data_IF_804591753796
#
_entry.id   IF_804591753796
#
_cell.length_a   1.000
_cell.length_b   1.000
_cell.length_c   1.000
_cell.angle_alpha   90.00
_cell.angle_beta   90.00
_cell.angle_gamma   90.00
#
_symmetry.space_group_name_H-M   'P 1'
#
loop_
_entity.id
_entity.type
_entity.pdbx_description
1 polymer ?
#
# COMPACT_ATOMS: atom_id res chain seq x y z
N UNK A 1 10.43 65.35 -20.89
CA UNK A 1 11.37 64.21 -19.40
C UNK A 1 10.03 64.03 -18.47
N UNK A 2 8.88 64.03 -19.32
CA UNK A 2 8.08 64.26 -18.25
C UNK A 2 6.61 63.20 -18.83
N UNK A 3 6.66 62.18 -19.54
CA UNK A 3 5.89 61.00 -20.14
C UNK A 3 6.78 59.88 -19.45
N UNK A 4 7.62 59.42 -19.12
CA UNK A 4 8.31 57.90 -18.79
C UNK A 4 8.24 57.91 -16.75
N UNK A 5 7.89 58.50 -16.22
CA UNK A 5 7.47 58.44 -14.76
C UNK A 5 5.81 57.96 -14.33
N UNK A 6 5.09 57.95 -15.45
CA UNK A 6 3.68 57.66 -15.08
C UNK A 6 3.35 55.57 -15.79
N UNK A 7 4.52 55.23 -16.40
CA UNK A 7 4.21 54.11 -16.64
C UNK A 7 5.12 52.71 -15.49
N UNK A 8 5.60 53.43 -14.50
CA UNK A 8 5.92 53.06 -13.12
C UNK A 8 4.75 52.96 -12.21
N UNK A 9 3.97 53.37 -12.55
CA UNK A 9 2.94 53.36 -10.82
C UNK A 9 1.69 52.92 -11.58
N UNK A 10 1.70 51.49 -12.79
CA UNK A 10 0.58 51.05 -12.98
C UNK A 10 1.00 49.55 -12.59
N UNK A 11 2.03 49.20 -12.08
CA UNK A 11 2.62 47.37 -11.79
C UNK A 11 2.52 47.23 -10.44
N UNK A 12 1.73 47.63 -9.43
CA UNK A 12 1.36 47.76 -7.99
C UNK A 12 0.20 46.78 -7.64
N UNK A 13 -0.78 46.80 -8.94
CA UNK A 13 -1.89 46.07 -8.03
C UNK A 13 -1.85 44.47 -8.97
N UNK A 14 -1.06 43.85 -8.60
CA UNK A 14 -1.43 42.08 -8.90
C UNK A 14 -0.86 42.01 -7.26
N UNK A 15 -1.38 41.41 -6.16
CA UNK A 15 -1.35 40.71 -4.85
C UNK A 15 -0.79 39.28 -5.37
N UNK A 16 -0.03 39.21 -6.34
CA UNK A 16 1.04 38.12 -6.00
C UNK A 16 1.06 37.70 -4.38
N UNK A 17 0.05 36.61 -3.97
CA UNK A 17 0.61 36.22 -2.41
C UNK A 17 1.63 34.83 -2.84
N UNK A 18 2.73 35.46 -1.85
CA UNK A 18 4.25 34.50 -1.79
C UNK A 18 3.92 33.39 -1.62
N UNK A 19 3.83 32.74 -2.65
CA UNK A 19 3.25 31.35 -3.41
C UNK A 19 3.50 30.54 -2.05
N UNK A 20 2.80 29.43 -1.02
CA UNK A 20 3.32 28.69 0.04
C UNK A 20 3.90 27.57 -0.68
N UNK A 21 5.45 27.58 -0.78
CA UNK A 21 6.21 26.78 -1.91
C UNK A 21 6.84 25.09 -0.99
N UNK A 22 6.80 25.17 0.21
CA UNK A 22 7.31 24.45 0.98
C UNK A 22 6.25 23.35 1.53
N UNK A 23 5.93 22.09 0.61
CA UNK A 23 4.69 21.56 0.72
C UNK A 23 5.24 19.53 1.73
N UNK A 24 4.75 18.70 2.43
CA UNK A 24 5.23 17.65 2.91
C UNK A 24 3.74 16.89 3.04
N UNK A 25 4.08 15.50 2.82
CA UNK A 25 3.21 14.79 2.34
C UNK A 25 3.14 13.67 3.72
N UNK A 26 2.13 13.30 4.91
CA UNK A 26 2.23 12.05 5.27
C UNK A 26 1.07 11.38 5.30
N UNK A 27 1.99 10.16 4.36
CA UNK A 27 0.90 8.98 3.96
C UNK A 27 1.10 7.98 5.05
N UNK A 28 -0.42 7.12 5.53
CA UNK A 28 -1.22 6.41 6.04
C UNK A 28 -1.34 5.02 5.23
N UNK A 29 -1.41 4.13 6.26
CA UNK A 29 -2.10 3.03 5.36
C UNK A 29 -1.27 2.18 4.14
N UNK A 30 -1.84 1.70 3.23
CA UNK A 30 -2.05 0.42 1.94
C UNK A 30 -0.98 1.37 1.15
N UNK A 31 0.40 0.02 0.93
CA UNK A 31 0.43 0.64 -0.90
C UNK A 31 0.34 1.61 -1.79
N UNK A 32 -0.77 1.10 -1.93
CA UNK A 32 -2.17 2.20 -3.30
C UNK A 32 -1.95 4.00 -2.68
N UNK A 33 -1.83 3.88 -1.21
CA UNK A 33 -1.78 5.03 -0.74
C UNK A 33 -0.18 5.49 -0.88
N UNK A 34 0.45 5.23 -0.73
CA UNK A 34 1.92 5.78 -1.01
C UNK A 34 2.18 5.86 -2.65
N UNK A 35 1.75 5.06 -3.34
CA UNK A 35 1.94 5.14 -5.17
C UNK A 35 0.80 6.38 -5.09
N UNK A 36 -0.22 6.96 -4.58
CA UNK A 36 -0.84 8.25 -4.83
C UNK A 36 -0.44 9.42 -4.16
N UNK A 37 0.16 9.13 -3.03
CA UNK A 37 0.89 10.70 -2.43
C UNK A 37 2.08 10.82 -3.05
N UNK A 38 2.84 9.97 -3.84
CA UNK A 38 3.99 10.19 -4.58
C UNK A 38 3.77 10.40 -5.57
N UNK A 39 2.63 10.50 -6.43
CA UNK A 39 2.35 10.84 -7.87
C UNK A 39 1.83 12.68 -7.34
N UNK A 40 0.89 12.63 -6.74
CA UNK A 40 0.45 14.09 -5.97
C UNK A 40 1.99 14.84 -5.70
N UNK A 41 2.69 14.61 -4.97
CA UNK A 41 4.25 15.11 -4.88
C UNK A 41 5.04 15.61 -6.29
N UNK A 42 4.91 14.75 -6.98
CA UNK A 42 5.45 14.69 -8.24
C UNK A 42 4.53 15.97 -9.23
N UNK A 43 3.24 15.52 -9.13
CA UNK A 43 2.49 16.90 -9.81
C UNK A 43 2.65 18.35 -9.27
N UNK A 44 2.91 18.67 -7.75
CA UNK A 44 2.68 19.52 -7.06
C UNK A 44 4.55 20.06 -7.41
N UNK A 45 5.38 19.08 -7.65
CA UNK A 45 6.90 19.85 -8.03
C UNK A 45 6.88 20.37 -8.94
N UNK A 46 5.83 19.70 -10.09
CA UNK A 46 6.42 20.28 -11.77
C UNK A 46 5.28 21.58 -11.66
N UNK A 47 4.50 21.74 -10.78
CA UNK A 47 4.01 23.13 -10.61
C UNK A 47 4.37 24.04 -9.44
N UNK A 48 5.95 23.89 -9.04
CA UNK A 48 6.63 24.67 -8.55
C UNK A 48 6.76 24.87 -7.01
N UNK A 49 5.97 23.65 -6.31
CA UNK A 49 5.76 23.35 -4.94
C UNK A 49 7.32 22.82 -4.86
N UNK A 50 7.97 22.84 -3.52
CA UNK A 50 8.81 22.60 -2.90
C UNK A 50 8.69 22.13 -1.89
N UNK A 51 9.11 20.00 -2.51
CA UNK A 51 8.57 18.87 -0.87
C UNK A 51 9.58 19.24 -0.15
N UNK A 52 9.71 19.03 1.21
CA UNK A 52 10.26 18.99 2.13
C UNK A 52 10.19 18.11 3.63
N UNK A 53 10.70 17.17 4.21
CA UNK A 53 10.58 16.53 4.90
C UNK A 53 11.66 17.18 6.35
N UNK A 54 11.41 17.45 7.61
CA UNK A 54 10.02 16.99 8.53
C UNK A 54 8.90 18.15 7.57
N UNK A 55 7.91 17.29 7.94
CA UNK A 55 6.56 18.65 8.23
C UNK A 55 6.29 18.97 9.22
N UNK A 56 7.38 19.71 9.93
CA UNK A 56 6.72 20.83 11.14
C UNK A 56 7.98 22.16 10.36
N UNK A 57 8.75 21.76 9.36
CA UNK A 57 9.16 22.62 8.27
C UNK A 57 8.55 23.36 7.09
N UNK A 58 6.98 22.98 6.87
CA UNK A 58 6.62 22.63 5.53
C UNK A 58 5.23 23.16 6.14
N UNK A 59 4.67 24.53 4.98
CA UNK A 59 3.73 25.75 4.84
C UNK A 59 2.32 24.54 4.38
N UNK A 60 2.61 23.69 3.73
CA UNK A 60 1.18 23.16 3.32
C UNK A 60 1.53 21.54 3.81
N UNK A 61 0.61 21.04 4.58
CA UNK A 61 0.35 19.30 4.79
C UNK A 61 -0.55 18.81 4.50
N UNK A 62 -0.19 17.79 3.74
CA UNK A 62 -0.79 16.32 3.34
C UNK A 62 -1.05 15.65 3.60
N UNK A 63 -2.32 15.07 4.63
CA UNK A 63 -2.28 14.09 5.19
C UNK A 63 -3.60 13.10 3.84
N UNK A 64 -2.34 11.73 3.82
CA UNK A 64 -3.60 10.78 2.90
C UNK A 64 -3.76 9.86 4.05
N UNK A 65 -4.77 9.71 3.99
CA UNK A 65 -5.78 8.86 5.38
C UNK A 65 -5.89 7.74 4.60
N UNK A 66 -5.86 6.66 5.86
CA UNK A 66 -6.39 5.32 5.52
C UNK A 66 -7.88 4.52 6.09
N UNK A 67 -8.55 3.85 5.66
CA UNK A 67 -9.94 3.72 6.36
C UNK A 67 -9.54 1.96 6.21
N UNK A 68 -8.96 1.66 6.19
CA UNK A 68 -8.84 -0.23 6.56
C UNK A 68 -9.00 -0.68 7.84
N UNK A 69 -8.50 0.19 9.22
CA UNK A 69 -8.54 -0.09 10.22
C UNK A 69 -8.46 1.09 10.96
N UNK A 70 -9.27 1.02 12.35
CA UNK A 70 -9.10 2.19 13.27
C UNK A 70 -8.09 2.01 13.53
N UNK A 71 -7.20 1.84 14.02
CA UNK A 71 -5.71 1.86 14.48
C UNK A 71 -4.94 3.04 13.23
N UNK A 72 -5.14 2.95 11.94
CA UNK A 72 -4.85 3.87 11.18
C UNK A 72 -5.54 5.18 11.01
N UNK A 73 -6.56 5.62 11.13
CA UNK A 73 -7.20 6.49 11.35
C UNK A 73 -7.23 7.77 12.70
N UNK A 74 -7.15 6.62 13.65
CA UNK A 74 -6.49 6.73 15.24
C UNK A 74 -5.03 7.73 14.94
N UNK A 75 -3.99 7.10 14.00
CA UNK A 75 -3.34 7.62 13.78
C UNK A 75 -3.12 9.07 13.13
N UNK A 76 -4.20 8.89 12.07
CA UNK A 76 -4.20 10.31 10.99
C UNK A 76 -4.74 10.81 12.02
N UNK A 77 -5.21 10.95 12.39
CA UNK A 77 -6.22 11.91 13.69
C UNK A 77 -4.89 12.66 14.82
N UNK A 78 -4.02 12.02 15.06
CA UNK A 78 -2.88 12.09 16.30
C UNK A 78 -1.66 13.07 15.27
N UNK A 79 -1.34 12.68 14.22
CA UNK A 79 -0.57 13.40 13.63
C UNK A 79 -1.06 14.40 13.04
N UNK A 80 -2.44 15.11 12.73
CA UNK A 80 -2.95 15.73 12.14
C UNK A 80 -2.92 17.34 13.86
N UNK A 81 -3.09 16.57 14.89
CA UNK A 81 -3.04 17.35 16.33
C UNK A 81 -1.63 17.94 16.51
N UNK A 82 -0.65 16.74 16.05
CA UNK A 82 0.93 16.99 16.48
C UNK A 82 1.59 18.18 15.24
N UNK A 83 0.91 17.84 14.18
CA UNK A 83 1.61 18.70 13.19
C UNK A 83 0.76 20.58 13.72
N UNK A 84 -0.63 20.63 14.21
CA UNK A 84 -0.67 21.72 14.31
C UNK A 84 -0.57 22.65 15.46
N UNK A 85 -0.10 21.78 16.44
CA UNK A 85 0.22 21.92 17.88
C UNK A 85 2.47 22.54 17.39
N UNK A 86 2.87 22.03 16.69
CA UNK A 86 4.24 22.18 16.00
C UNK A 86 4.48 23.46 15.06
N UNK A 87 3.34 23.23 14.40
CA UNK A 87 3.56 24.25 13.40
C UNK A 87 1.87 24.62 13.08
N UNK A 88 1.77 25.59 13.84
CA UNK A 88 0.44 26.28 13.96
C UNK A 88 -0.10 27.37 13.23
N UNK A 89 1.18 27.57 11.70
CA UNK A 89 0.73 28.12 10.73
C UNK A 89 0.58 27.15 9.33
N UNK A 90 1.19 26.04 9.76
CA UNK A 90 0.93 25.06 8.41
C UNK A 90 -0.56 25.01 8.15
N UNK A 91 -0.87 25.06 6.57
CA UNK A 91 -2.00 24.53 6.04
C UNK A 91 -2.43 22.64 6.02
N UNK A 92 -2.88 22.34 6.96
CA UNK A 92 -3.13 20.84 6.63
C UNK A 92 -4.81 20.89 5.88
N UNK A 93 -3.98 20.18 4.56
CA UNK A 93 -5.03 19.31 3.56
C UNK A 93 -5.11 17.65 3.60
N UNK A 94 -6.41 17.48 4.22
CA UNK A 94 -6.71 15.86 4.33
C UNK A 94 -7.50 15.15 3.46
N UNK A 95 -6.61 14.10 2.68
CA UNK A 95 -7.70 13.42 1.81
C UNK A 95 -7.20 11.30 1.95
N UNK A 96 -7.79 10.64 0.73
CA UNK A 96 -7.61 9.36 1.12
C UNK A 96 -9.01 8.95 1.53
N UNK A 97 -9.18 7.38 1.62
CA UNK A 97 -10.41 6.80 1.96
C UNK A 97 -11.02 7.32 3.09
N UNK A 98 -10.55 7.29 4.34
CA UNK A 98 -10.87 7.67 5.70
C UNK A 98 -11.87 9.54 5.65
N UNK A 99 -10.60 10.46 5.24
CA UNK A 99 -11.55 11.48 4.34
C UNK A 99 -13.02 11.62 3.66
N UNK A 100 -12.68 10.22 2.67
CA UNK A 100 -13.98 10.47 1.61
C UNK A 100 -14.88 10.16 2.57
N UNK A 101 -14.51 8.77 3.65
CA UNK A 101 -16.18 8.41 4.15
C UNK A 101 -16.74 9.56 5.78
N UNK A 102 -15.14 9.81 6.27
CA UNK A 102 -16.23 10.85 7.13
C UNK A 102 -15.30 12.13 7.55
N UNK A 103 -15.69 12.80 6.05
CA UNK A 103 -15.07 14.32 5.88
C UNK A 103 -15.55 15.52 7.31
N UNK A 104 -16.70 15.08 7.43
CA UNK A 104 -17.15 16.28 8.68
C UNK A 104 -16.11 15.79 9.80
N UNK A 105 -15.76 14.88 10.18
CA UNK A 105 -14.99 13.99 11.20
C UNK A 105 -13.11 14.63 11.21
N UNK A 106 -13.01 14.93 10.01
CA UNK A 106 -11.67 15.49 9.89
C UNK A 106 -11.68 17.10 9.42
N UNK A 107 -12.96 17.78 8.83
CA UNK A 107 -13.11 19.33 8.68
C UNK A 107 -13.00 20.07 9.80
N UNK A 108 -13.25 19.23 10.73
CA UNK A 108 -13.63 19.87 12.40
C UNK A 108 -12.67 20.14 12.91
N UNK A 109 -11.21 19.30 12.58
CA UNK A 109 -9.92 19.27 13.43
C UNK A 109 -9.01 20.53 12.91
N UNK A 110 -8.33 20.53 14.03
CA UNK A 110 -7.30 22.22 14.13
C UNK A 110 -6.38 21.99 12.98
N UNK A 111 -6.37 23.33 12.47
CA UNK A 111 -5.38 23.26 11.04
C UNK A 111 -5.72 23.07 10.18
N UNK A 112 -7.12 22.04 9.89
CA UNK A 112 -7.41 21.30 8.54
C UNK A 112 -8.42 22.87 7.82
N UNK A 113 -7.53 23.31 6.17
CA UNK A 113 -8.36 24.00 5.70
C UNK A 113 -8.75 23.09 4.34
N UNK A 114 -8.45 22.31 4.54
CA UNK A 114 -9.12 21.09 2.95
C UNK A 114 -9.31 20.25 3.34
N UNK A 115 -10.68 19.81 3.15
CA UNK A 115 -10.86 17.87 2.91
C UNK A 115 -11.20 17.41 1.30
N UNK A 116 -9.99 16.49 0.61
CA UNK A 116 -10.70 15.99 -0.53
C UNK A 116 -11.01 14.65 -0.62
N UNK A 117 -11.74 14.42 -1.29
CA UNK A 117 -12.37 13.01 -1.19
C UNK A 117 -11.31 11.99 -2.92
N UNK A 118 -11.60 10.57 -2.45
CA UNK A 118 -10.09 9.99 -3.10
C UNK A 118 -10.02 10.47 -4.41
N UNK A 119 -11.29 10.78 -5.24
CA UNK A 119 -10.96 11.37 -6.36
C UNK A 119 -10.41 12.70 -6.54
N UNK A 120 -10.87 13.76 -5.72
CA UNK A 120 -10.42 14.65 -5.71
C UNK A 120 -9.38 15.18 -5.29
N UNK A 121 -8.66 14.33 -4.58
CA UNK A 121 -7.59 14.50 -4.45
C UNK A 121 -6.26 15.14 -5.92
N UNK A 122 -6.64 14.75 -6.94
CA UNK A 122 -5.95 15.44 -7.93
C UNK A 122 -6.15 16.54 -8.34
N UNK A 123 -7.03 16.78 -7.94
CA UNK A 123 -7.28 18.12 -8.71
C UNK A 123 -6.79 19.60 -7.21
N UNK A 124 -5.64 18.52 -6.58
CA UNK A 124 -5.25 19.46 -5.61
C UNK A 124 -4.87 20.92 -5.41
N UNK A 125 -4.11 21.31 -6.46
CA UNK A 125 -3.52 22.80 -6.81
C UNK A 125 -4.89 24.11 -7.04
N UNK A 126 -5.44 23.37 -7.70
CA UNK A 126 -7.00 23.90 -8.25
C UNK A 126 -7.45 24.43 -6.66
N UNK A 127 -7.51 23.13 -6.19
CA UNK A 127 -8.17 23.67 -5.01
C UNK A 127 -7.63 24.70 -3.83
N UNK A 128 -6.20 24.20 -3.88
CA UNK A 128 -5.50 25.52 -3.21
C UNK A 128 -5.24 26.83 -3.36
N UNK A 129 -5.73 27.07 -4.74
CA UNK A 129 -5.95 28.20 -5.25
C UNK A 129 -7.52 28.77 -4.88
N UNK A 130 -8.29 27.80 -4.79
CA UNK A 130 -9.28 28.14 -4.35
C UNK A 130 -9.17 28.54 -2.71
N UNK A 131 -8.46 28.38 -2.02
CA UNK A 131 -9.16 28.21 -0.41
C UNK A 131 -9.50 29.73 0.02
N UNK A 132 -10.61 29.57 0.50
CA UNK A 132 -10.94 31.11 1.19
C UNK A 132 -10.56 31.85 2.27
N UNK A 133 -10.14 32.91 1.89
CA UNK A 133 -9.59 34.00 2.45
C UNK A 133 -9.64 33.78 4.58
N UNK A 134 -11.39 33.40 5.11
CA UNK A 134 -11.71 32.80 6.07
C UNK A 134 -11.63 31.69 6.68
N UNK A 135 -11.71 31.93 8.19
CA UNK A 135 -11.31 30.28 8.82
C UNK A 135 -12.02 29.26 8.29
N UNK A 136 -12.98 29.12 7.33
CA UNK A 136 -13.62 27.92 7.09
C UNK A 136 -12.65 27.04 6.19
N UNK A 137 -12.84 25.80 6.63
CA UNK A 137 -12.81 24.54 6.08
C UNK A 137 -13.45 24.40 4.41
N UNK A 138 -12.75 23.83 4.06
CA UNK A 138 -13.24 23.81 2.53
C UNK A 138 -13.66 21.99 2.41
N UNK A 139 -14.77 21.74 2.37
CA UNK A 139 -14.74 19.92 1.74
C UNK A 139 -15.03 19.87 0.39
N UNK A 140 -14.23 18.96 -0.70
CA UNK A 140 -14.44 18.64 -1.65
C UNK A 140 -14.40 17.52 -1.83
N UNK A 141 -15.66 16.52 -1.81
CA UNK A 141 -16.44 15.50 -1.35
C UNK A 141 -17.11 15.22 -2.49
N UNK A 142 -16.76 14.44 -3.43
CA UNK A 142 -18.00 13.80 -4.59
C UNK A 142 -18.16 12.33 -4.01
N UNK A 143 -19.29 11.78 -4.60
CA UNK A 143 -20.02 10.78 -3.97
C UNK A 143 -18.98 9.68 -5.18
N UNK A 144 -18.83 8.80 -5.30
CA UNK A 144 -18.05 7.73 -5.37
C UNK A 144 -19.11 7.04 -6.35
N UNK A 145 -18.06 6.88 -8.02
CA UNK A 145 -18.98 6.28 -8.97
C UNK A 145 -19.88 7.22 -10.04
N UNK A 146 -19.53 8.64 -9.60
CA UNK A 146 -19.82 9.72 -10.64
C UNK A 146 -18.92 10.32 -11.95
N UNK A 147 -17.76 9.67 -11.77
CA UNK A 147 -16.48 9.78 -12.74
C UNK A 147 -16.01 8.48 -12.53
N UNK A 148 -15.89 7.93 -12.92
CA UNK A 148 -15.10 6.21 -12.40
C UNK A 148 -14.02 6.65 -13.61
N UNK A 149 -12.88 7.81 -13.41
CA UNK A 149 -11.94 7.39 -14.51
C UNK A 149 -10.91 7.04 -13.51
N UNK A 150 -9.84 6.09 -13.90
CA UNK A 150 -8.59 5.61 -13.42
C UNK A 150 -7.37 6.59 -13.85
N UNK A 151 -7.26 6.88 -12.61
CA UNK A 151 -5.69 7.71 -12.80
C UNK A 151 -4.40 6.55 -12.43
N UNK A 152 -3.69 6.54 -13.17
CA UNK A 152 -2.45 5.78 -12.79
C UNK A 152 -1.43 6.54 -11.92
N UNK A 153 -1.03 5.47 -10.99
CA UNK A 153 -0.10 6.95 -9.88
C UNK A 153 1.03 5.74 -9.75
N UNK A 154 2.18 6.45 -9.43
CA UNK A 154 3.27 5.25 -8.80
C UNK A 154 4.39 6.51 -8.01
N UNK A 155 4.85 5.54 -6.84
CA UNK A 155 5.84 5.85 -6.63
C UNK A 155 7.44 6.11 -6.91
N UNK A 156 8.14 7.23 -6.68
CA UNK A 156 9.29 7.73 -6.88
C UNK A 156 10.05 8.21 -6.18
N UNK A 157 11.52 8.31 -6.18
CA UNK A 157 12.84 8.72 -5.08
C UNK A 157 12.51 8.73 -3.70
N UNK A 158 11.65 8.00 -3.35
CA UNK A 158 11.16 8.02 -1.58
C UNK A 158 11.47 6.66 -1.01
N UNK A 159 11.73 5.62 -1.97
CA UNK A 159 11.67 4.59 -1.63
C UNK A 159 12.99 3.57 -2.96
N UNK A 160 13.82 2.69 -2.22
CA UNK A 160 14.16 2.12 -3.90
C UNK A 160 13.05 0.88 -4.81
N UNK A 161 12.35 0.78 -4.02
CA UNK A 161 10.71 -0.06 -5.07
C UNK A 161 9.85 0.97 -4.82
N UNK A 162 9.10 0.55 -6.77
CA UNK A 162 8.13 1.59 -6.91
C UNK A 162 6.76 0.75 -6.69
N UNK A 163 5.73 1.42 -6.12
CA UNK A 163 4.43 0.92 -6.29
C UNK A 163 4.00 1.88 -7.15
N UNK A 164 3.37 0.23 -8.21
CA UNK A 164 2.33 1.06 -9.41
C UNK A 164 0.95 0.49 -9.43
N UNK A 165 0.26 1.71 -9.35
CA UNK A 165 -1.43 1.40 -8.95
C UNK A 165 -1.92 1.25 -10.77
N UNK A 166 -1.94 -0.25 -10.47
CA UNK A 166 -2.73 -1.13 -11.85
C UNK A 166 -4.40 -0.99 -11.62
N UNK A 167 -4.75 -1.15 -10.28
CA UNK A 167 -6.06 -1.58 -10.41
C UNK A 167 -6.76 -0.38 -8.97
N UNK A 168 -8.12 0.14 -8.80
CA UNK A 168 -8.60 0.98 -7.58
C UNK A 168 -10.09 0.29 -8.06
N UNK A 169 -10.59 0.63 -6.55
CA UNK A 169 -12.08 0.02 -6.09
C UNK A 169 -12.16 -1.12 -6.64
N UNK A 170 -13.66 -1.85 -5.49
CA UNK A 170 -13.57 -3.01 -5.63
C UNK A 170 -15.31 -3.79 -6.35
N UNK A 171 -15.64 -4.91 -6.51
CA UNK A 171 -16.91 -5.00 -6.67
C UNK A 171 -17.03 -6.47 -5.91
N UNK A 172 -16.51 -6.59 -4.84
CA UNK A 172 -16.18 -7.60 -3.86
C UNK A 172 -17.37 -6.85 -2.57
N UNK A 173 -18.50 -7.50 -2.40
CA UNK A 173 -19.26 -6.91 -1.41
C UNK A 173 -19.44 -7.64 -0.39
N UNK A 174 -17.56 -7.20 0.30
CA UNK A 174 -17.84 -8.17 1.75
C UNK A 174 -17.71 -7.59 2.96
N UNK A 175 -18.59 -8.05 3.76
CA UNK A 175 -19.33 -7.67 4.75
C UNK A 175 -18.54 -6.56 5.77
N UNK A 176 -17.60 -6.64 5.89
CA UNK A 176 -16.76 -5.86 6.44
C UNK A 176 -15.72 -4.83 6.12
N UNK A 177 -15.71 -4.37 4.44
CA UNK A 177 -15.22 -3.86 4.09
C UNK A 177 -15.26 -2.98 3.37
N UNK A 178 -15.17 -1.33 3.71
CA UNK A 178 -15.39 -0.36 3.45
C UNK A 178 -14.76 0.09 2.05
N UNK A 179 -14.47 -0.51 1.08
CA UNK A 179 -13.31 0.06 -0.24
C UNK A 179 -14.59 0.29 -1.56
N UNK A 180 -15.71 -0.44 -1.17
CA UNK A 180 -16.64 0.03 -2.47
C UNK A 180 -17.03 1.39 -2.21
N UNK A 181 -17.18 1.50 -0.58
CA UNK A 181 -18.03 2.97 -0.42
C UNK A 181 -16.67 4.38 -0.25
N UNK A 182 -15.87 3.91 -0.21
CA UNK A 182 -14.75 5.01 -0.13
C UNK A 182 -13.92 5.02 -1.73
N UNK A 183 -14.01 4.12 -2.39
CA UNK A 183 -13.40 4.05 -3.79
C UNK A 183 -14.07 3.77 -4.97
N UNK A 184 -15.31 2.99 -4.81
CA UNK A 184 -16.31 2.29 -5.64
C UNK A 184 -15.68 1.28 -6.05
N UNK A 185 -16.17 0.94 -7.56
CA UNK A 185 -16.56 -0.23 -8.44
C UNK A 185 -15.20 -0.28 -9.06
N UNK A 186 -14.85 -1.31 -9.16
CA UNK A 186 -13.53 -1.94 -9.46
C UNK A 186 -12.76 -1.24 -10.90
N UNK A 187 -11.95 -0.71 -10.89
CA UNK A 187 -11.01 -0.30 -12.15
C UNK A 187 -9.93 0.05 -12.63
N UNK A 188 -9.26 -0.68 -13.37
CA UNK A 188 -8.12 -0.64 -14.36
C UNK A 188 -7.67 0.67 -14.99
N UNK A 189 -5.85 0.34 -15.44
CA UNK A 189 -5.19 0.55 -16.32
C UNK A 189 -5.32 -0.24 -17.54
N UNK A 190 -5.11 -0.39 -18.89
CA UNK A 190 -5.01 -1.01 -19.55
C UNK A 190 -3.82 -1.67 -19.44
N UNK A 191 -3.22 -2.95 -20.31
CA UNK A 191 -2.23 -3.57 -20.55
C UNK A 191 -1.00 -2.10 -21.29
N UNK A 192 -1.51 -1.78 -22.12
CA UNK A 192 -0.54 -0.61 -22.79
C UNK A 192 -0.21 0.26 -21.69
N UNK A 193 -1.10 0.87 -21.10
CA UNK A 193 -0.96 2.19 -20.16
C UNK A 193 -0.09 2.00 -19.42
N UNK A 194 -0.14 0.36 -18.51
CA UNK A 194 0.63 0.13 -17.27
C UNK A 194 2.27 -0.54 -17.95
N UNK A 195 2.37 -1.14 -19.05
CA UNK A 195 3.50 -1.05 -19.61
C UNK A 195 4.28 0.29 -20.60
N UNK A 196 3.94 1.45 -20.94
CA UNK A 196 4.10 2.74 -20.91
C UNK A 196 5.02 3.34 -19.56
N UNK A 197 3.78 2.91 -18.21
CA UNK A 197 4.75 3.26 -17.16
C UNK A 197 5.80 2.14 -16.38
N UNK A 198 5.68 1.19 -16.62
CA UNK A 198 6.38 0.27 -15.78
C UNK A 198 8.21 0.92 -17.17
N UNK A 199 7.86 1.20 -18.39
CA UNK A 199 9.08 1.39 -18.81
C UNK A 199 9.59 3.06 -18.25
N UNK A 200 8.96 3.55 -18.35
CA UNK A 200 9.01 5.14 -17.35
C UNK A 200 9.63 4.81 -15.72
N UNK A 201 9.21 3.89 -15.37
CA UNK A 201 9.67 3.34 -14.16
C UNK A 201 11.06 3.20 -14.19
N UNK A 202 11.07 2.03 -15.08
CA UNK A 202 12.55 1.71 -15.23
C UNK A 202 13.49 2.57 -15.54
N UNK A 203 13.31 3.66 -16.43
CA UNK A 203 14.09 4.72 -16.82
C UNK A 203 14.48 5.66 -16.11
N UNK A 204 14.30 4.97 -14.32
CA UNK A 204 14.69 6.20 -13.25
C UNK A 204 15.38 5.88 -12.75
N UNK A 205 15.95 4.23 -13.18
CA UNK A 205 16.66 3.43 -12.01
C UNK A 205 16.27 2.75 -10.95
N UNK A 206 14.75 2.48 -10.68
CA UNK A 206 14.42 1.65 -9.78
C UNK A 206 14.70 0.11 -9.84
N UNK A 207 14.69 -0.60 -8.69
CA UNK A 207 14.94 -1.99 -9.19
C UNK A 207 14.11 -3.17 -8.89
N UNK A 208 12.99 -2.80 -8.57
CA UNK A 208 11.85 -3.43 -8.27
C UNK A 208 10.47 -2.33 -8.25
N UNK A 209 9.48 -3.28 -9.62
CA UNK A 209 8.51 -2.46 -9.13
C UNK A 209 7.00 -3.84 -8.49
N UNK A 210 6.29 -2.98 -7.72
CA UNK A 210 5.40 -3.65 -7.14
C UNK A 210 4.03 -3.77 -7.96
N UNK A 211 3.25 -4.34 -8.64
CA UNK A 211 1.92 -4.08 -9.21
C UNK A 211 0.74 -4.16 -7.87
N UNK A 212 0.32 -2.79 -7.84
CA UNK A 212 -0.18 -2.70 -6.64
C UNK A 212 -1.76 -2.15 -6.94
N UNK A 213 -2.72 -2.39 -6.15
CA UNK A 213 -4.15 -2.09 -6.20
C UNK A 213 -4.95 -2.39 -4.89
N UNK A 214 -6.04 -2.17 -5.15
CA UNK A 214 -7.23 -2.93 -3.77
C UNK A 214 -7.51 -4.31 -4.27
N UNK A 215 -7.31 -4.79 -5.18
CA UNK A 215 -7.89 -6.34 -5.43
C UNK A 215 -7.29 -6.41 -6.94
N UNK A 216 -5.99 -7.06 -7.41
CA UNK A 216 -5.47 -6.84 -8.70
C UNK A 216 -6.06 -7.72 -9.24
N UNK A 217 -6.41 -9.15 -9.03
CA UNK A 217 -7.34 -9.70 -10.22
C UNK A 217 -8.18 -9.56 -11.05
N UNK A 218 -9.18 -8.31 -10.48
CA UNK A 218 -9.80 -7.80 -11.08
C UNK A 218 -9.59 -7.06 -12.33
N UNK A 219 -8.11 -6.64 -12.90
CA UNK A 219 -7.48 -5.74 -13.55
C UNK A 219 -7.95 -6.33 -14.97
N UNK A 220 -7.82 -5.04 -15.47
CA UNK A 220 -8.62 -5.43 -17.11
C UNK A 220 -9.88 -5.81 -17.36
N UNK A 221 -10.64 -5.95 -16.37
CA UNK A 221 -11.96 -6.16 -16.74
C UNK A 221 -12.87 -6.01 -17.61
N UNK A 222 -13.11 -4.40 -17.44
CA UNK A 222 -13.52 -3.11 -18.20
C UNK A 222 -12.92 -3.17 -19.65
N UNK A 223 -12.02 -3.57 -19.74
CA UNK A 223 -11.15 -3.33 -20.94
C UNK A 223 -11.07 -5.05 -22.22
N UNK A 224 -12.28 -5.73 -21.70
CA UNK A 224 -11.67 -7.29 -21.97
C UNK A 224 -10.14 -7.85 -21.74
N UNK A 225 -9.44 -7.23 -21.26
CA UNK A 225 -7.66 -7.59 -20.74
C UNK A 225 -7.61 -8.45 -19.42
N UNK A 226 -6.90 -9.24 -18.81
CA UNK A 226 -6.66 -9.76 -17.67
C UNK A 226 -5.35 -9.72 -16.94
N UNK A 227 -5.31 -10.06 -15.56
CA UNK A 227 -3.93 -9.88 -15.16
C UNK A 227 -3.03 -10.71 -15.47
N UNK A 228 -3.30 -11.98 -16.22
CA UNK A 228 -2.69 -12.94 -16.66
C UNK A 228 -2.32 -12.62 -17.69
N UNK A 229 -3.06 -11.79 -18.58
CA UNK A 229 -2.57 -11.25 -19.57
C UNK A 229 -1.21 -10.10 -19.42
N UNK A 230 -1.69 -9.18 -18.52
CA UNK A 230 -0.37 -8.40 -18.12
C UNK A 230 0.43 -9.09 -17.84
N UNK A 231 0.61 -10.21 -17.17
CA UNK A 231 2.06 -10.80 -16.29
C UNK A 231 2.54 -11.63 -17.75
N UNK A 232 1.70 -11.94 -18.58
CA UNK A 232 2.51 -12.58 -20.18
C UNK A 232 3.11 -11.42 -20.78
N UNK A 233 2.71 -10.14 -20.79
CA UNK A 233 3.18 -9.17 -21.41
C UNK A 233 4.52 -8.43 -20.93
N UNK A 234 4.59 -8.45 -19.36
CA UNK A 234 5.47 -8.29 -18.13
C UNK A 234 7.00 -9.18 -18.80
N UNK A 235 6.78 -10.28 -18.93
CA UNK A 235 7.29 -11.57 -19.09
C UNK A 235 8.58 -11.19 -20.28
N UNK A 236 7.33 -11.00 -21.11
CA UNK A 236 8.07 -10.77 -22.78
C UNK A 236 8.58 -9.65 -23.13
N UNK A 237 8.05 -8.56 -22.76
CA UNK A 237 8.19 -7.28 -23.11
C UNK A 237 8.99 -6.20 -22.18
N UNK A 238 8.81 -6.77 -21.20
CA UNK A 238 9.45 -5.31 -20.09
C UNK A 238 11.20 -5.47 -19.77
N UNK A 239 11.57 -4.18 -19.24
CA UNK A 239 13.72 -4.51 -18.60
C UNK A 239 13.23 -5.64 -18.05
N UNK A 240 13.97 -6.43 -18.70
CA UNK A 240 14.47 -7.65 -17.58
C UNK A 240 15.57 -7.35 -16.52
N UNK A 241 16.21 -6.53 -15.99
CA UNK A 241 17.06 -6.04 -15.27
C UNK A 241 16.12 -5.68 -13.88
N UNK A 242 14.88 -5.43 -13.92
CA UNK A 242 13.76 -5.26 -13.02
C UNK A 242 13.16 -6.22 -12.33
N UNK A 243 13.07 -6.17 -11.38
CA UNK A 243 12.19 -7.81 -10.56
C UNK A 243 10.56 -6.93 -10.02
N UNK A 244 9.76 -7.43 -10.79
CA UNK A 244 8.60 -7.52 -10.63
C UNK A 244 7.46 -8.31 -9.92
N UNK A 245 7.06 -7.76 -8.44
CA UNK A 245 6.29 -8.58 -7.62
C UNK A 245 4.73 -7.93 -7.99
N UNK A 246 3.72 -9.13 -7.69
CA UNK A 246 2.48 -8.93 -7.19
C UNK A 246 2.05 -8.37 -6.13
N UNK A 247 0.64 -7.72 -5.60
CA UNK A 247 0.43 -7.17 -4.51
C UNK A 247 -0.84 -7.90 -3.66
N UNK A 248 -1.64 -7.73 -3.76
CA UNK A 248 -2.39 -8.78 -2.83
C UNK A 248 -3.66 -9.01 -4.27
N UNK A 249 -3.92 -10.56 -4.11
CA UNK A 249 -4.49 -11.13 -5.22
C UNK A 249 -5.80 -11.91 -4.18
N UNK A 250 -6.80 -11.72 -4.42
CA UNK A 250 -7.90 -12.39 -3.61
C UNK A 250 -7.94 -14.14 -4.32
N UNK A 251 -8.00 -15.31 -3.26
CA UNK A 251 -7.93 -16.40 -3.71
C UNK A 251 -8.55 -16.96 -5.14
N UNK A 252 -9.88 -16.40 -5.39
CA UNK A 252 -11.06 -17.01 -6.29
C UNK A 252 -10.65 -16.65 -7.71
N UNK A 253 -9.57 -15.60 -7.89
CA UNK A 253 -8.89 -14.89 -8.54
C UNK A 253 -7.57 -15.29 -9.25
N UNK A 254 -7.17 -15.30 -8.08
CA UNK A 254 -5.21 -16.33 -8.56
C UNK A 254 -5.77 -17.90 -9.20
N UNK A 255 -5.43 -17.87 -10.71
CA UNK A 255 -5.70 -18.86 -11.28
C UNK A 255 -4.34 -19.64 -11.49
N UNK A 256 -4.40 -20.74 -11.98
CA UNK A 256 -3.32 -21.58 -12.29
C UNK A 256 -2.33 -21.57 -13.49
N UNK A 257 -2.78 -20.45 -14.66
CA UNK A 257 -2.24 -20.17 -15.37
C UNK A 257 -1.16 -19.08 -15.04
N UNK A 258 -1.93 -17.81 -14.19
CA UNK A 258 -1.15 -16.77 -13.33
C UNK A 258 0.21 -17.59 -12.58
N UNK A 259 -0.01 -18.87 -11.76
CA UNK A 259 0.95 -19.44 -11.08
C UNK A 259 2.21 -20.23 -11.89
N UNK A 260 1.62 -20.77 -12.98
CA UNK A 260 2.23 -21.46 -13.86
C UNK A 260 3.44 -20.48 -15.00
N UNK A 261 2.89 -19.07 -15.33
CA UNK A 261 3.32 -18.48 -15.89
C UNK A 261 4.21 -17.31 -14.69
N UNK A 262 4.20 -16.87 -13.83
CA UNK A 262 5.39 -16.42 -12.28
C UNK A 262 6.25 -17.94 -12.36
N UNK A 263 5.55 -19.07 -12.01
CA UNK A 263 6.70 -20.15 -11.99
C UNK A 263 8.11 -20.51 -13.13
N UNK A 264 7.21 -20.19 -14.19
CA UNK A 264 8.34 -20.14 -15.63
C UNK A 264 9.14 -18.94 -15.57
N UNK A 265 9.33 -18.07 -15.27
CA UNK A 265 9.78 -15.98 -15.08
C UNK A 265 10.63 -16.52 -13.90
N UNK A 266 11.68 -15.52 -14.49
CA UNK A 266 12.88 -15.19 -14.19
C UNK A 266 12.86 -13.85 -13.80
N UNK A 267 11.69 -12.28 -14.21
CA UNK A 267 11.37 -11.37 -13.66
C UNK A 267 10.40 -11.43 -12.71
N UNK A 268 9.95 -12.16 -11.97
CA UNK A 268 8.96 -11.91 -11.84
C UNK A 268 9.13 -12.69 -9.81
N UNK A 269 9.01 -11.59 -8.96
CA UNK A 269 9.80 -12.29 -7.64
C UNK A 269 8.49 -13.53 -6.87
N UNK A 270 9.48 -14.46 -6.40
CA UNK A 270 9.17 -15.35 -5.54
C UNK A 270 8.05 -15.53 -5.01
N UNK A 271 6.74 -14.64 -4.80
CA UNK A 271 6.65 -14.15 -3.78
C UNK A 271 4.47 -13.94 -3.84
N UNK A 272 3.98 -14.08 -3.17
CA UNK A 272 2.02 -14.34 -3.30
C UNK A 272 1.99 -13.56 -1.87
N UNK A 273 0.67 -12.90 -2.03
CA UNK A 273 0.22 -12.44 -1.21
C UNK A 273 -1.29 -12.72 -1.41
N UNK A 274 -1.71 -13.95 -0.27
CA UNK A 274 -3.44 -14.39 -0.92
C UNK A 274 -3.95 -13.78 0.15
N UNK A 275 -4.83 -13.03 0.72
CA UNK A 275 -6.00 -13.00 1.60
C UNK A 275 -6.97 -14.00 2.24
N UNK A 276 -6.19 -14.37 2.67
CA UNK A 276 -7.31 -15.67 3.51
C UNK A 276 -8.72 -14.63 4.10
N UNK A 277 -8.17 -14.10 5.23
CA UNK A 277 -9.27 -13.55 6.06
C UNK A 277 -9.91 -14.31 7.40
N UNK A 278 -10.07 -15.66 7.05
CA UNK A 278 -10.62 -16.24 8.24
C UNK A 278 -9.80 -17.88 7.29
N UNK A 279 -9.82 -18.67 8.21
CA UNK A 279 -9.62 -20.24 7.81
C UNK A 279 -10.15 -21.09 8.21
N UNK A 280 -12.04 -20.49 8.49
CA UNK A 280 -13.15 -21.41 9.10
C UNK A 280 -14.40 -21.28 7.39
N UNK A 281 -15.15 -22.25 7.13
CA UNK A 281 -15.84 -22.07 5.76
C UNK A 281 -17.32 -21.14 6.60
N UNK A 282 -17.51 -21.52 7.49
CA UNK A 282 -18.39 -20.16 8.00
C UNK A 282 -18.15 -19.25 8.65
N UNK A 283 -17.16 -18.66 8.94
CA UNK A 283 -16.57 -17.56 9.37
C UNK A 283 -16.31 -16.77 8.01
N UNK A 284 -15.94 -17.10 6.79
CA UNK A 284 -15.76 -16.86 5.51
C UNK A 284 -17.21 -16.80 5.07
N UNK A 285 -18.51 -17.14 5.18
CA UNK A 285 -19.59 -17.04 4.17
C UNK A 285 -20.00 -15.97 5.00
N UNK A 286 -19.82 -15.78 6.57
CA UNK A 286 -20.29 -14.67 7.35
C UNK A 286 -19.67 -13.22 6.92
N UNK A 287 -18.43 -13.83 6.32
CA UNK A 287 -17.58 -12.65 5.95
C UNK A 287 -18.11 -12.05 4.37
N UNK A 288 -18.40 -12.41 3.60
CA UNK A 288 -19.32 -12.58 2.13
C UNK A 288 -18.01 -13.01 1.31
N UNK A 289 -17.06 -14.06 1.77
CA UNK A 289 -15.95 -14.35 0.57
C UNK A 289 -16.62 -15.30 -0.32
N UNK A 290 -16.21 -15.34 -1.06
CA UNK A 290 -16.45 -16.21 -2.48
C UNK A 290 -15.70 -17.55 -2.86
N UNK A 291 -14.91 -17.64 -1.73
CA UNK A 291 -14.05 -18.95 -1.65
C UNK A 291 -14.12 -19.66 -0.36
N UNK A 292 -13.54 -20.84 -0.23
CA UNK A 292 -13.61 -21.52 1.33
C UNK A 292 -11.71 -22.23 1.17
N UNK A 293 -11.56 -22.50 2.25
CA UNK A 293 -10.49 -23.53 2.98
C UNK A 293 -9.65 -24.24 1.50
N UNK A 294 -10.37 -25.13 1.01
CA UNK A 294 -10.12 -26.12 0.43
C UNK A 294 -9.55 -25.30 -0.98
N UNK A 295 -9.96 -24.15 -1.54
CA UNK A 295 -9.71 -23.35 -2.54
C UNK A 295 -8.25 -22.92 -2.65
N UNK A 296 -8.28 -22.61 -1.47
CA UNK A 296 -6.85 -21.89 -0.67
C UNK A 296 -6.13 -22.92 -0.29
N UNK A 297 -6.09 -24.02 0.33
CA UNK A 297 -4.85 -25.05 0.02
C UNK A 297 -5.09 -25.28 -1.22
N UNK A 298 -5.43 -25.66 -2.27
CA UNK A 298 -5.16 -26.02 -3.96
C UNK A 298 -4.20 -25.24 -4.35
N UNK A 299 -4.56 -23.95 -3.98
CA UNK A 299 -3.93 -22.66 -4.44
C UNK A 299 -2.67 -22.84 -3.59
N UNK A 300 -2.25 -22.75 -2.10
CA UNK A 300 -0.97 -23.10 -1.80
C UNK A 300 -0.32 -24.11 -1.85
N UNK A 301 -0.59 -24.94 -2.31
CA UNK A 301 0.33 -26.05 -2.66
C UNK A 301 0.45 -26.49 -3.53
N UNK A 302 -0.20 -25.77 -4.56
CA UNK A 302 0.26 -25.45 -6.09
C UNK A 302 1.21 -24.78 -6.48
N UNK A 303 1.10 -23.89 -5.62
CA UNK A 303 2.44 -22.62 -5.84
C UNK A 303 3.82 -23.02 -5.20
N UNK A 304 3.57 -23.63 -4.11
CA UNK A 304 4.81 -24.57 -3.38
C UNK A 304 5.35 -25.52 -4.42
N UNK A 305 4.57 -26.26 -4.41
CA UNK A 305 4.98 -27.64 -5.43
C UNK A 305 5.45 -27.06 -7.03
N UNK A 306 5.15 -26.02 -7.20
CA UNK A 306 6.51 -25.56 -8.68
C UNK A 306 7.07 -24.28 -8.13
N UNK A 307 7.09 -23.89 -7.07
CA UNK A 307 8.03 -22.73 -5.84
C UNK A 307 8.11 -23.11 -4.97
N UNK A 308 8.93 -24.46 -4.51
CA UNK A 308 9.68 -24.61 -3.22
C UNK A 308 9.51 -23.67 -2.34
N UNK A 309 10.51 -22.88 -2.39
CA UNK A 309 11.03 -21.30 -2.08
C UNK A 309 9.82 -20.17 -2.16
N UNK A 310 8.73 -20.23 -2.70
CA UNK A 310 8.31 -19.25 -2.76
C UNK A 310 7.65 -19.04 -1.05
N UNK A 311 7.82 -17.49 -0.94
CA UNK A 311 6.79 -16.83 0.26
C UNK A 311 5.25 -16.50 -0.35
N UNK A 312 4.77 -17.12 0.93
CA UNK A 312 2.71 -17.00 0.75
C UNK A 312 2.88 -16.23 2.06
N UNK A 313 2.05 -15.06 1.61
CA UNK A 313 1.41 -13.83 2.78
C UNK A 313 0.59 -14.18 2.93
N UNK A 314 -0.27 -13.88 4.31
CA UNK A 314 -2.19 -14.19 3.78
C UNK A 314 -2.31 -12.72 5.03
N UNK A 315 -3.70 -12.53 5.23
CA UNK A 315 -4.35 -11.77 5.93
C UNK A 315 -4.92 -12.16 7.10
N UNK A 316 -5.41 -12.20 7.93
CA UNK A 316 -6.88 -13.00 9.16
C UNK A 316 -6.99 -11.54 9.60
N UNK A 317 -8.66 -12.00 9.88
CA UNK A 317 -9.38 -10.88 10.73
C UNK A 317 -9.79 -12.01 12.21
N UNK A 318 -9.60 -11.50 13.23
CA UNK A 318 -10.18 -11.90 14.13
C UNK A 318 -11.28 -11.42 14.71
N UNK A 319 -12.44 -12.42 15.59
CA UNK A 319 -13.17 -11.97 16.24
C UNK A 319 -14.21 -11.36 15.19
N UNK A 320 -14.49 -11.84 14.29
CA UNK A 320 -15.35 -11.14 13.04
C UNK A 320 -16.80 -11.74 14.15
N UNK A 321 -17.79 -10.87 13.58
CA UNK A 321 -19.01 -10.75 14.43
C UNK A 321 -19.56 -12.22 14.41
N UNK A 322 -20.31 -13.47 15.32
CA UNK A 322 -20.24 -14.30 15.21
C UNK A 322 -19.37 -15.67 15.01
N UNK A 323 -18.12 -14.81 15.30
CA UNK A 323 -17.12 -16.03 15.25
C UNK A 323 -16.39 -17.05 16.77
N UNK A 324 -16.83 -18.14 17.02
CA UNK A 324 -17.07 -19.02 17.85
C UNK A 324 -15.99 -19.15 18.45
N UNK A 325 -15.34 -20.01 19.49
CA UNK A 325 -13.59 -20.41 19.83
C UNK A 325 -13.77 -21.40 19.23
N UNK A 326 -14.62 -22.51 18.75
CA UNK A 326 -14.45 -23.66 17.80
C UNK A 326 -13.78 -23.30 16.22
N UNK A 327 -14.60 -21.96 15.91
CA UNK A 327 -14.82 -20.95 14.81
C UNK A 327 -12.88 -21.06 14.15
N UNK A 328 -12.60 -20.11 15.80
CA UNK A 328 -11.38 -19.53 15.93
C UNK A 328 -10.16 -21.01 16.43
N UNK A 329 -10.62 -21.72 16.81
CA UNK A 329 -9.55 -22.93 16.72
C UNK A 329 -9.45 -23.62 15.29
N UNK A 330 -10.41 -24.14 14.79
CA UNK A 330 -10.72 -24.20 12.69
C UNK A 330 -9.79 -23.56 12.38
N UNK A 331 -9.58 -21.99 12.67
CA UNK A 331 -8.65 -21.55 11.81
C UNK A 331 -7.42 -21.81 12.55
N UNK A 332 -6.88 -21.63 13.66
CA UNK A 332 -5.47 -21.82 14.21
C UNK A 332 -4.96 -22.61 14.14
N UNK A 333 -5.51 -24.25 14.04
CA UNK A 333 -5.16 -25.55 13.29
C UNK A 333 -5.19 -25.37 12.25
N UNK A 334 -6.04 -24.87 11.35
CA UNK A 334 -5.65 -25.07 9.98
C UNK A 334 -4.22 -24.57 9.26
N UNK A 335 -4.40 -23.29 10.10
CA UNK A 335 -2.90 -22.23 9.36
C UNK A 335 -1.75 -23.30 10.07
N UNK A 336 -1.46 -23.72 10.90
CA UNK A 336 -0.61 -24.29 11.31
C UNK A 336 -0.15 -25.82 10.29
N UNK A 337 -1.12 -26.03 9.84
CA UNK A 337 -0.88 -26.91 8.55
C UNK A 337 -0.09 -26.36 7.07
N UNK A 338 -0.03 -24.85 7.00
CA UNK A 338 -0.04 -24.25 6.14
C UNK A 338 1.60 -23.95 5.83
N UNK A 339 1.66 -23.78 4.24
CA UNK A 339 3.49 -23.47 3.87
C UNK A 339 3.86 -22.19 3.66
N UNK A 340 2.73 -21.22 4.71
CA UNK A 340 3.09 -19.79 4.51
C UNK A 340 4.51 -19.04 4.93
N UNK A 341 4.60 -18.47 4.60
CA UNK A 341 6.03 -17.85 5.39
C UNK A 341 5.40 -16.89 6.51
N UNK A 342 4.55 -15.41 6.36
CA UNK A 342 3.52 -14.70 7.75
C UNK A 342 2.19 -14.68 6.96
N UNK A 343 2.01 -14.09 8.39
CA UNK A 343 0.39 -13.77 8.49
C UNK A 343 0.28 -11.82 8.97
N UNK A 344 -0.59 -11.22 8.20
CA UNK A 344 -1.20 -9.65 9.34
C UNK A 344 -2.34 -10.30 10.15
N UNK A 345 -2.65 -9.90 11.11
CA UNK A 345 -3.82 -9.96 11.74
C UNK A 345 -4.17 -8.99 12.26
N UNK A 346 -5.65 -9.02 11.69
CA UNK A 346 -6.25 -7.46 12.50
C UNK A 346 -7.28 -8.10 13.17
N UNK A 347 -7.52 -7.39 14.28
CA UNK A 347 -8.80 -7.78 15.22
C UNK A 347 -9.69 -7.02 14.50
N UNK A 348 -11.00 -7.80 14.50
CA UNK A 348 -12.32 -6.92 13.62
C UNK A 348 -12.69 -5.89 14.46
N UNK A 349 -12.48 -4.74 13.44
CA UNK A 349 -13.08 -2.96 13.53
C UNK A 349 -14.39 -2.86 12.99
N UNK A 350 -15.60 -3.05 13.68
CA UNK A 350 -16.28 -2.69 13.01
C UNK A 350 -16.21 -1.24 12.16
N UNK A 351 -16.46 -0.90 10.81
CA UNK A 351 -16.82 0.31 10.59
C UNK A 351 -18.00 0.79 9.92
N UNK A 352 -18.44 2.28 10.04
CA UNK A 352 -19.91 2.62 9.45
C UNK A 352 -20.30 2.54 8.49
N UNK A 353 -21.75 1.84 8.00
CA UNK A 353 -22.03 1.54 6.57
C UNK A 353 -21.42 0.59 5.99
N UNK A 354 -20.75 -0.18 6.59
CA UNK A 354 -20.64 -1.58 6.21
C UNK A 354 -22.23 -2.73 7.06
N UNK A 355 -22.13 -4.18 6.06
CA UNK A 355 -23.21 -4.74 6.39
C UNK A 355 -22.40 -5.28 8.00
N UNK A 356 -21.05 -5.71 8.42
CA UNK A 356 -20.68 -6.35 9.85
C UNK A 356 -21.00 -5.01 10.79
N UNK A 357 -21.18 -3.73 10.54
CA UNK A 357 -21.15 -2.56 11.51
C UNK A 357 -22.90 -2.62 12.51
N UNK A 358 -23.77 -3.85 11.85
CA UNK A 358 -25.17 -3.67 12.35
C UNK A 358 -24.87 -5.36 12.71
N UNK A 359 -24.11 -6.05 12.83
CA UNK A 359 -24.54 -7.62 13.04
C UNK A 359 -24.19 -7.71 14.42
N UNK A 360 -25.25 -8.70 14.72
CA UNK A 360 -25.44 -8.63 16.33
C UNK A 360 -23.96 -10.34 16.59
N UNK A 361 -23.75 -10.62 18.22
CA UNK A 361 -22.84 -11.84 18.48
C UNK A 361 -21.42 -10.99 18.36
N UNK A 362 -20.96 -9.77 18.95
CA UNK A 362 -19.90 -9.16 18.54
C UNK A 362 -19.07 -9.91 19.65
N UNK A 363 -17.81 -10.41 18.77
CA UNK A 363 -16.67 -10.87 19.97
C UNK A 363 -16.00 -9.59 20.79
N UNK A 364 -16.13 -10.06 22.25
CA UNK A 364 -15.54 -8.80 23.18
C UNK A 364 -13.68 -8.82 22.81
N UNK A 365 -13.65 -7.63 22.68
CA UNK A 365 -11.82 -6.86 23.18
C UNK A 365 -11.14 -8.20 23.44
N UNK A 366 -10.92 -8.69 24.65
CA UNK A 366 -10.24 -9.25 25.41
C UNK A 366 -10.14 -10.73 24.50
N UNK A 367 -10.95 -11.26 24.06
CA UNK A 367 -11.17 -12.46 22.99
C UNK A 367 -10.43 -12.00 21.63
N UNK A 368 -10.82 -11.04 21.19
CA UNK A 368 -10.32 -10.42 19.83
C UNK A 368 -8.86 -10.34 20.10
N UNK A 369 -8.43 -10.12 21.25
CA UNK A 369 -6.66 -9.23 21.67
C UNK A 369 -5.95 -11.01 22.04
N UNK A 370 -6.38 -11.40 22.63
CA UNK A 370 -5.78 -13.38 22.37
C UNK A 370 -5.97 -13.79 21.26
N UNK A 371 -6.68 -14.05 20.70
CA UNK A 371 -6.91 -14.33 19.36
C UNK A 371 -5.98 -13.83 18.76
N UNK A 372 -5.83 -12.62 18.05
CA UNK A 372 -4.15 -12.09 17.27
C UNK A 372 -3.46 -12.15 18.53
N UNK A 373 -3.03 -12.21 19.49
CA UNK A 373 -1.52 -12.35 20.25
C UNK A 373 -1.34 -14.28 19.62
N UNK A 374 -2.47 -15.13 19.70
CA UNK A 374 -1.90 -16.20 19.71
C UNK A 374 -1.52 -16.46 17.84
N UNK A 375 -2.39 -15.61 17.08
CA UNK A 375 -2.09 -15.67 15.69
C UNK A 375 -0.66 -15.32 15.17
N UNK A 376 0.00 -14.20 15.88
CA UNK A 376 1.03 -13.31 15.52
C UNK A 376 1.78 -14.36 16.35
N UNK A 377 2.08 -14.58 16.99
CA UNK A 377 2.99 -15.97 17.62
C UNK A 377 3.08 -16.56 16.96
N UNK A 378 2.33 -17.36 16.62
CA UNK A 378 2.34 -18.12 14.62
C UNK A 378 2.90 -17.48 13.83
N UNK A 379 2.68 -16.65 13.25
CA UNK A 379 3.21 -15.81 12.41
C UNK A 379 4.87 -15.74 12.12
N UNK A 380 5.15 -15.73 13.78
CA UNK A 380 6.70 -15.19 13.60
C UNK A 380 7.37 -17.15 13.64
N UNK A 381 6.66 -17.96 13.94
CA UNK A 381 7.71 -19.61 14.41
C UNK A 381 7.61 -19.51 12.87
N UNK A 382 5.73 -19.09 11.50
CA UNK A 382 5.62 -19.59 10.37
C UNK A 382 7.11 -19.14 9.58
N UNK A 383 7.22 -17.56 9.94
CA UNK A 383 8.09 -16.74 9.45
C UNK A 383 9.99 -17.14 9.37
N UNK A 384 10.32 -17.83 11.07
CA UNK A 384 11.37 -18.27 11.43
C UNK A 384 11.42 -19.62 10.60
N UNK A 385 10.74 -20.28 10.71
CA UNK A 385 10.33 -21.98 9.43
C UNK A 385 10.78 -21.67 7.71
N UNK A 386 10.16 -20.40 7.53
CA UNK A 386 10.54 -19.96 5.76
C UNK A 386 11.79 -19.67 6.10
N UNK A 387 12.21 -18.96 6.77
CA UNK A 387 13.86 -18.53 6.92
C UNK A 387 14.91 -19.18 6.97
N UNK A 388 14.52 -20.47 7.76
CA UNK A 388 15.54 -21.51 8.07
C UNK A 388 15.63 -22.78 7.18
N UNK A 389 14.97 -22.63 6.53
CA UNK A 389 14.31 -23.01 4.95
C UNK A 389 15.19 -22.80 3.67
N UNK A 390 15.05 -21.15 3.70
CA UNK A 390 15.88 -20.86 3.08
C UNK A 390 17.41 -20.79 3.35
N UNK A 391 18.11 -21.12 4.73
CA UNK A 391 19.27 -20.61 4.91
C UNK A 391 20.49 -21.54 4.01
N UNK A 392 21.64 -20.50 4.01
CA UNK A 392 22.76 -21.39 3.23
C UNK A 392 21.99 -21.48 1.53
N UNK A 393 21.20 -20.28 1.15
CA UNK A 393 21.31 -19.94 -0.24
C UNK A 393 21.50 -19.10 -1.01
N UNK A 394 22.41 -18.63 -2.02
CA UNK A 394 22.48 -17.95 -2.42
C UNK A 394 21.00 -17.19 -2.68
N UNK A 395 21.06 -15.67 -2.52
CA UNK A 395 20.06 -15.40 -3.32
C UNK A 395 20.20 -13.65 -3.29
N UNK A 396 19.85 -12.63 -4.72
CA UNK A 396 19.66 -11.80 -4.65
C UNK A 396 18.69 -10.30 -3.54
N UNK A 397 19.25 -9.78 -3.37
CA UNK A 397 19.30 -8.66 -2.73
C UNK A 397 19.13 -6.97 -3.03
N UNK A 398 18.04 -6.59 -2.91
CA UNK A 398 17.63 -5.16 -3.13
C UNK A 398 17.69 -4.02 -1.99
N UNK A 399 19.22 -4.01 -2.31
CA UNK A 399 19.21 -2.92 -0.75
C UNK A 399 18.48 -1.83 0.02
N UNK A 400 17.67 -1.83 0.33
CA UNK A 400 17.05 -0.24 1.23
C UNK A 400 18.25 0.85 1.66
N UNK A 401 18.03 2.04 1.34
CA UNK A 401 18.85 2.98 1.69
C UNK A 401 18.78 3.93 3.06
N UNK A 402 17.87 3.06 3.78
CA UNK A 402 17.75 3.37 5.36
C UNK A 402 18.85 2.04 6.05
N UNK A 403 19.58 2.74 6.99
CA UNK A 403 20.60 2.18 7.68
C UNK A 403 20.32 2.20 9.24
N UNK A 404 20.26 0.88 10.12
CA UNK A 404 20.07 1.05 11.76
C UNK A 404 21.32 0.46 12.27
N UNK A 405 21.48 0.88 13.20
CA UNK A 405 22.82 0.29 14.02
C UNK A 405 24.20 -0.47 13.43
N UNK A 406 24.35 0.47 12.04
CA UNK A 406 25.84 -0.35 11.27
C UNK A 406 25.33 -1.18 10.62
N UNK A 407 23.85 -1.23 9.96
CA UNK A 407 23.41 -2.39 9.43
C UNK A 407 22.20 -1.85 8.09
N UNK A 408 22.38 -2.21 6.51
CA UNK A 408 21.87 -2.01 6.11
C UNK A 408 20.41 -3.14 6.25
N UNK A 409 19.26 -2.80 4.95
CA UNK A 409 18.57 -3.84 5.15
C UNK A 409 18.23 -3.94 3.66
N UNK A 410 17.69 -4.99 3.65
CA UNK A 410 17.63 -5.47 2.04
C UNK A 410 16.10 -6.81 1.99
N UNK A 411 15.58 -6.96 0.72
CA UNK A 411 15.03 -7.82 0.73
C UNK A 411 15.03 -8.93 -0.52
N UNK A 412 15.53 -10.25 -0.43
CA UNK A 412 15.35 -10.93 -1.76
C UNK A 412 13.97 -10.96 -2.13
N UNK A 413 14.29 -11.59 -3.20
CA UNK A 413 12.94 -12.21 -4.34
C UNK A 413 11.61 -12.60 -3.61
N UNK A 414 11.96 -13.45 -2.80
CA UNK A 414 11.02 -14.21 -1.89
C UNK A 414 10.59 -13.69 -0.74
N UNK A 415 11.05 -11.89 -0.50
CA UNK A 415 10.62 -11.17 0.76
C UNK A 415 11.08 -11.84 1.79
N UNK A 416 12.27 -12.42 2.09
CA UNK A 416 12.84 -12.18 3.24
C UNK A 416 13.99 -11.08 3.57
N UNK A 417 13.72 -10.52 4.73
CA UNK A 417 14.47 -9.37 4.84
C UNK A 417 15.73 -9.83 5.50
N UNK A 418 16.87 -9.07 4.61
CA UNK A 418 18.11 -9.44 4.89
C UNK A 418 18.31 -8.33 5.57
N UNK A 419 19.68 -8.34 6.64
CA UNK A 419 20.57 -7.41 7.26
C UNK A 419 21.93 -7.63 6.44
N UNK A 420 22.53 -6.67 6.56
CA UNK A 420 23.87 -6.85 5.04
C UNK A 420 24.84 -5.39 6.73
N UNK A 421 25.75 -5.79 6.72
CA UNK A 421 26.97 -4.42 7.12
C UNK A 421 26.81 -3.53 6.16
N UNK A 422 26.87 -2.42 6.82
CA UNK A 422 26.60 -0.86 6.18
C UNK A 422 28.03 -0.71 5.18
N UNK A 423 28.05 -0.50 3.89
CA UNK A 423 28.90 0.02 2.76
C UNK A 423 28.05 1.20 1.64
N UNK A 424 28.68 1.99 2.32
CA UNK A 424 28.01 2.99 1.31
C UNK A 424 27.53 3.04 -0.19
N UNK A 425 28.35 2.00 -0.91
CA UNK A 425 28.46 1.48 -2.38
C UNK A 425 27.16 0.82 -2.46
N UNK A 426 26.78 -0.21 -1.83
CA UNK A 426 25.73 -1.17 -1.85
C UNK A 426 24.11 -0.37 -1.47
N UNK A 427 23.97 0.92 -1.35
CA UNK A 427 22.64 1.29 -1.41
C UNK A 427 22.24 1.85 -2.46
N UNK A 428 20.91 1.19 -2.78
CA UNK A 428 20.33 1.20 -3.68
C UNK A 428 20.57 -0.12 -4.66
N UNK A 429 21.75 -1.10 -4.55
CA UNK A 429 22.16 -1.93 -5.90
C UNK A 429 21.27 -3.03 -5.48
N UNK A 430 21.56 -3.76 -6.07
CA UNK A 430 21.18 -5.36 -5.91
C UNK A 430 22.37 -5.96 -5.76
N UNK A 431 22.10 -6.86 -4.69
CA UNK A 431 23.58 -7.24 -4.63
C UNK A 431 23.11 -9.30 -4.30
N UNK A 432 24.26 -9.62 -4.74
CA UNK A 432 23.85 -11.19 -4.37
C UNK A 432 24.89 -11.66 -2.63
N UNK A 433 23.58 -12.23 -2.08
CA UNK A 433 24.48 -12.18 -0.77
C UNK A 433 23.95 -14.25 -0.35
N UNK A 434 24.85 -14.67 0.30
CA UNK A 434 25.16 -15.84 1.31
C UNK A 434 24.22 -15.68 2.42
N UNK A 435 23.07 -16.58 2.13
CA UNK A 435 21.68 -16.24 3.48
C UNK A 435 22.34 -17.39 5.29
N UNK A 436 23.16 -16.70 5.82
CA UNK A 436 24.31 -17.45 6.92
C UNK A 436 23.22 -17.88 7.77
N UNK A 437 22.31 -16.53 8.25
CA UNK A 437 21.76 -16.98 9.68
C UNK A 437 20.84 -16.73 9.60
N UNK A 438 19.94 -16.58 11.40
CA UNK A 438 18.91 -15.15 11.42
C UNK A 438 19.64 -14.55 12.88
N UNK A 439 19.53 -13.47 12.94
CA UNK A 439 20.04 -12.28 13.99
C UNK A 439 19.29 -12.12 15.18
N UNK A 440 18.78 -11.81 16.25
CA UNK A 440 18.19 -11.21 17.70
C UNK A 440 17.17 -10.46 17.05
N UNK A 441 17.33 -9.83 15.97
CA UNK A 441 16.34 -8.89 15.75
C UNK A 441 15.28 -9.17 14.56
N UNK A 442 15.20 -10.81 14.11
CA UNK A 442 14.64 -11.60 13.25
C UNK A 442 15.02 -11.34 11.84
N UNK A 443 16.10 -10.81 11.55
CA UNK A 443 16.04 -10.49 10.05
C UNK A 443 17.47 -11.94 9.08
N UNK A 444 17.43 -12.02 8.40
CA UNK A 444 18.46 -12.73 7.86
C UNK A 444 19.83 -12.56 7.74
N UNK A 445 20.80 -13.18 8.58
CA UNK A 445 22.09 -12.52 8.04
C UNK A 445 22.25 -12.33 6.40
N UNK A 446 23.37 -11.13 5.80
CA UNK A 446 23.64 -11.90 4.34
C UNK A 446 25.10 -11.50 4.78
N UNK A 447 25.81 -12.36 4.33
CA UNK A 447 26.67 -12.49 4.16
C UNK A 447 27.76 -12.40 2.46
N UNK A 448 29.06 -12.49 2.29
CA UNK A 448 29.58 -12.50 1.15
C UNK A 448 28.99 -12.15 0.34
N UNK A 449 29.12 -10.37 0.43
CA UNK A 449 28.57 -9.89 -0.68
C UNK A 449 28.96 -9.35 -1.84
N UNK A 450 28.35 -9.39 -2.77
CA UNK A 450 28.61 -9.13 -4.32
C UNK A 450 27.63 -8.13 -5.13
N UNK A 451 28.34 -7.02 -5.69
CA UNK A 451 27.27 -6.14 -6.08
C UNK A 451 27.55 -7.15 -7.87
N UNK A 452 25.53 -7.01 -8.16
CA UNK A 452 25.60 -7.38 -9.39
C UNK A 452 25.49 -6.50 -10.52
N UNK A 453 26.66 -6.66 -11.01
CA UNK A 453 26.61 -5.64 -12.81
C UNK A 453 25.88 -5.69 -13.66
#
# INVERSE_FOLDING_TARGET
MQLFLLLLHRANHTGVKEKKNKIAFCTFGCKLNYAESSALAADLRENGYLSVNPAEDAEIVVINTCAVTARAEKKCKQAIHRIHKTNPGATIIVTGCSAQLNHTGYSSLPGVKLVLGVEDKYGIINALESLPSENKTLCNIHPVGKNEKFIIAHSLGERTRSFLKIQDGCDYHCNYCTIPLARGSSRSATIRQTMEQINRIAGKGVREIILTGVNIGDFGRRHNESLTALIGEIIRSAPQDIRYRLSSIEPDLLTTEMIDAIAGSDVFARHFHIPLQSACNNTLKAMGRRYNIELFRILTDSILNKMPQCCIGIDIITGFPGETDEDFETTYSFIQTLGIGYMHVFPFSPRPGTNAWTMKNTVNSEKKEQRSRLLLDLSEKKRNEFYMKNMNRHETVIVESKHKDGMLTGYTGNYIKVAIPYKKELIGQIVDVHLAGVNQKGMMIGNQIKIKR
#
